data_IF_423950924284
#
_entry.id   IF_423950924284
#
_cell.length_a   1.000
_cell.length_b   1.000
_cell.length_c   1.000
_cell.angle_alpha   90.00
_cell.angle_beta   90.00
_cell.angle_gamma   90.00
#
_symmetry.space_group_name_H-M   'P 1'
#
loop_
_entity.id
_entity.type
_entity.pdbx_description
1 polymer ?
#
# COMPACT_ATOMS: atom_id res chain seq x y z
N UNK A 1 14.83 23.54 17.10
CA UNK A 1 15.10 22.94 15.81
C UNK A 1 13.86 21.57 15.38
N UNK A 2 13.02 21.36 16.44
CA UNK A 2 12.08 19.92 15.91
C UNK A 2 11.19 19.82 15.18
N UNK A 3 10.39 20.63 15.17
CA UNK A 3 8.90 20.22 14.73
C UNK A 3 8.95 20.16 13.43
N UNK A 4 9.81 20.88 12.61
CA UNK A 4 9.51 20.13 11.12
C UNK A 4 9.89 18.76 10.58
N UNK A 5 11.41 18.22 11.31
CA UNK A 5 11.49 17.07 11.44
C UNK A 5 10.32 15.57 11.65
N UNK A 6 9.61 16.04 12.38
CA UNK A 6 8.41 15.62 13.19
C UNK A 6 7.09 15.55 11.74
N UNK A 7 6.87 16.79 11.81
CA UNK A 7 5.90 16.98 10.70
C UNK A 7 5.83 16.20 9.54
N UNK A 8 7.56 16.19 8.83
CA UNK A 8 8.04 15.60 7.73
C UNK A 8 7.67 13.78 8.10
N UNK A 9 8.06 13.31 8.94
CA UNK A 9 7.51 11.99 9.42
C UNK A 9 6.24 11.36 9.48
N UNK A 10 5.46 12.77 10.01
CA UNK A 10 4.28 12.35 10.46
C UNK A 10 3.66 12.22 8.32
N UNK A 11 3.66 13.22 7.33
CA UNK A 11 3.40 13.26 6.45
C UNK A 11 3.82 12.11 5.18
N UNK A 12 5.25 11.51 5.64
CA UNK A 12 5.70 10.20 5.20
C UNK A 12 4.58 9.10 5.27
N UNK A 13 4.52 9.03 6.65
CA UNK A 13 3.42 8.06 7.29
C UNK A 13 1.99 7.62 6.57
N UNK A 14 1.72 9.30 6.54
CA UNK A 14 -0.12 9.04 6.03
C UNK A 14 -0.04 8.89 5.07
N UNK A 15 1.36 9.16 3.97
CA UNK A 15 0.60 8.68 2.34
C UNK A 15 1.61 7.65 2.15
N UNK A 16 2.20 6.98 3.41
CA UNK A 16 2.29 5.16 3.31
C UNK A 16 1.21 4.31 3.39
N UNK A 17 0.54 4.72 4.34
CA UNK A 17 -1.18 4.50 4.41
C UNK A 17 -1.57 4.82 3.98
N UNK A 18 -1.75 5.80 2.53
CA UNK A 18 -2.58 6.02 2.24
C UNK A 18 -2.39 5.11 0.84
N UNK A 19 -1.39 4.84 0.21
CA UNK A 19 -0.76 4.27 -0.60
C UNK A 19 -0.86 2.49 -0.27
N UNK A 20 -0.53 2.22 0.88
CA UNK A 20 -1.02 0.52 1.31
C UNK A 20 -2.80 0.65 1.07
N UNK A 21 -3.29 1.05 1.56
CA UNK A 21 -5.36 1.19 1.64
C UNK A 21 -5.47 1.44 -0.14
N UNK A 22 -4.68 1.85 -1.04
CA UNK A 22 -4.93 2.17 -2.32
C UNK A 22 -4.73 1.10 -2.81
N UNK A 23 -3.49 0.48 -2.49
CA UNK A 23 -3.56 -0.96 -3.01
C UNK A 23 -4.81 -1.91 -2.61
N UNK A 24 -5.05 -1.94 -1.34
CA UNK A 24 -5.79 -2.83 -0.86
C UNK A 24 -7.39 -2.56 -1.99
N UNK A 25 -7.56 -1.24 -1.98
CA UNK A 25 -8.92 -1.02 -2.55
C UNK A 25 -9.14 -1.54 -4.16
N UNK A 26 -7.97 -1.22 -4.53
CA UNK A 26 -7.85 -1.39 -5.99
C UNK A 26 -7.92 -3.06 -6.43
N UNK A 27 -7.17 -3.78 -5.38
CA UNK A 27 -7.54 -5.46 -5.51
C UNK A 27 -8.48 -6.06 -5.24
N UNK A 28 -9.20 -5.51 -4.15
CA UNK A 28 -11.00 -5.79 -3.56
C UNK A 28 -11.39 -5.78 -4.92
N UNK A 29 -11.24 -4.77 -5.59
CA UNK A 29 -12.07 -4.35 -7.15
C UNK A 29 -11.79 -4.80 -8.32
N UNK A 30 -12.78 -5.90 -9.14
CA UNK A 30 -12.40 -6.29 -10.31
C UNK A 30 -12.46 -5.65 -11.07
N UNK A 31 -13.16 -4.34 -11.36
CA UNK A 31 -13.46 -3.38 -12.21
C UNK A 31 -12.56 -2.40 -12.42
N UNK A 32 -12.24 -1.21 -13.02
CA UNK A 32 -11.37 -0.31 -12.50
C UNK A 32 -12.34 1.04 -12.15
N UNK A 33 -11.46 1.95 -11.07
CA UNK A 33 -11.92 2.15 -10.19
C UNK A 33 -11.13 3.93 -10.65
N UNK A 34 -12.11 4.79 -10.41
CA UNK A 34 -12.29 6.29 -11.31
C UNK A 34 -11.21 7.08 -10.42
N UNK A 35 -10.29 8.04 -10.99
CA UNK A 35 -9.56 8.96 -10.04
C UNK A 35 -10.46 9.74 -8.86
N UNK A 36 -11.83 10.11 -9.78
CA UNK A 36 -12.56 11.12 -8.95
C UNK A 36 -13.48 9.98 -7.41
N UNK A 37 -13.75 8.68 -7.91
CA UNK A 37 -14.37 7.95 -6.49
C UNK A 37 -12.97 7.13 -5.88
N UNK A 38 -11.64 7.00 -6.26
CA UNK A 38 -10.66 6.98 -5.44
C UNK A 38 -10.27 8.61 -4.37
N UNK A 39 -10.41 9.39 -5.03
CA UNK A 39 -10.35 10.68 -4.42
C UNK A 39 -11.43 10.96 -3.24
N UNK A 40 -13.08 10.36 -3.70
CA UNK A 40 -14.20 10.36 -2.61
C UNK A 40 -13.75 9.50 -1.58
N UNK A 41 -13.52 8.41 -2.19
CA UNK A 41 -13.14 7.62 -1.17
C UNK A 41 -12.09 7.65 0.27
N UNK A 42 -11.24 8.19 -0.65
CA UNK A 42 -9.56 8.25 0.82
C UNK A 42 -10.18 9.98 1.40
N UNK A 43 -11.02 11.23 0.72
CA UNK A 43 -11.30 12.17 1.33
C UNK A 43 -9.69 12.81 0.99
N UNK A 44 -9.39 13.06 -0.27
CA UNK A 44 -8.47 13.86 -1.20
C UNK A 44 -8.48 14.02 -2.39
N UNK A 45 -7.74 14.85 -3.29
CA UNK A 45 -7.76 15.91 -4.36
C UNK A 45 -7.69 14.69 -5.26
N UNK A 46 -8.54 14.84 -6.34
CA UNK A 46 -7.93 13.55 -7.48
C UNK A 46 -6.60 13.94 -7.94
N UNK A 47 -6.06 15.25 -7.69
CA UNK A 47 -4.65 15.15 -8.42
C UNK A 47 -3.36 14.41 -7.17
N UNK A 48 -4.05 14.07 -6.04
CA UNK A 48 -3.13 13.26 -5.03
C UNK A 48 -3.11 12.09 -5.19
N UNK A 49 -4.64 11.54 -5.41
CA UNK A 49 -4.69 9.95 -6.44
C UNK A 49 -3.81 9.55 -7.06
N UNK A 50 -3.89 10.85 -8.45
CA UNK A 50 -3.14 10.13 -9.22
C UNK A 50 -1.36 10.52 -9.31
N UNK A 51 -1.34 11.50 -8.44
CA UNK A 51 0.69 11.29 -8.11
C UNK A 51 0.85 9.87 -7.16
N UNK A 52 -0.48 9.47 -6.18
CA UNK A 52 0.08 8.20 -5.74
C UNK A 52 0.06 6.71 -6.43
N UNK A 53 -0.68 6.79 -7.72
CA UNK A 53 -0.74 6.02 -8.55
C UNK A 53 0.26 5.72 -8.82
N UNK A 54 1.06 6.70 -9.54
CA UNK A 54 2.20 7.26 -10.47
C UNK A 54 3.40 6.46 -9.80
N UNK A 55 3.56 7.08 -7.98
CA UNK A 55 4.29 6.50 -7.10
C UNK A 55 4.43 4.82 -6.71
N UNK A 56 2.70 4.56 -7.11
CA UNK A 56 3.04 2.58 -7.04
C UNK A 56 3.32 1.97 -8.32
N UNK A 57 3.23 3.05 -9.33
CA UNK A 57 3.69 2.14 -10.37
C UNK A 57 4.82 2.44 -10.65
N UNK A 58 5.58 3.36 -10.33
CA UNK A 58 7.09 3.53 -10.07
C UNK A 58 7.98 2.81 -9.54
N UNK A 59 7.31 2.25 -8.11
CA UNK A 59 7.56 1.40 -7.14
C UNK A 59 7.50 -0.32 -7.91
N UNK A 60 7.00 -0.42 -9.09
CA UNK A 60 6.53 -2.14 -9.73
C UNK A 60 5.27 -2.30 -9.18
N UNK A 61 4.57 -1.67 -8.73
CA UNK A 61 2.97 -2.15 -8.24
C UNK A 61 2.01 -2.88 -9.41
N UNK A 62 1.58 -3.79 -9.65
CA UNK A 62 1.34 -3.43 -11.42
C UNK A 62 0.04 -2.92 -11.37
N UNK A 63 -0.19 -1.88 -11.39
CA UNK A 63 -1.55 -0.83 -11.66
C UNK A 63 -1.55 -0.87 -12.88
N UNK A 64 -2.71 -0.41 -13.68
CA UNK A 64 -3.21 -0.73 -15.21
C UNK A 64 -4.24 0.68 -14.90
N UNK A 65 -3.46 1.85 -15.51
CA UNK A 65 -4.66 2.92 -15.89
C UNK A 65 -4.86 3.27 -17.25
N UNK A 66 -6.23 3.45 -17.24
CA UNK A 66 -6.90 4.20 -18.31
C UNK A 66 -7.37 5.12 -18.31
N UNK A 67 -7.00 6.42 -19.16
CA UNK A 67 -7.68 7.55 -19.27
C UNK A 67 -8.96 7.83 -19.78
N UNK A 68 -9.68 8.63 -19.80
CA UNK A 68 -10.68 9.02 -20.23
C UNK A 68 -12.35 8.66 -19.45
N UNK A 69 -13.35 8.61 -19.96
CA UNK A 69 -14.94 8.37 -19.80
C UNK A 69 -14.89 6.10 -19.59
N UNK A 70 -15.20 5.92 -18.65
CA UNK A 70 -14.75 4.83 -18.16
C UNK A 70 -13.17 4.29 -17.95
N UNK A 71 -12.18 5.28 -17.35
CA UNK A 71 -11.55 5.25 -17.39
C UNK A 71 -11.21 4.93 -16.04
N UNK A 72 -10.01 4.62 -15.26
CA UNK A 72 -9.63 4.51 -13.61
C UNK A 72 -8.23 3.86 -13.61
N UNK A 73 -7.98 3.09 -12.48
CA UNK A 73 -6.83 2.04 -11.51
C UNK A 73 -7.74 1.27 -11.81
N UNK A 74 -6.58 0.11 -11.79
CA UNK A 74 -6.76 -1.64 -11.64
C UNK A 74 -5.29 -2.07 -11.16
N UNK A 75 -5.40 -2.78 -9.55
CA UNK A 75 -4.58 -3.63 -9.80
C UNK A 75 -4.53 -5.00 -10.65
N UNK A 76 -3.28 -5.22 -11.89
CA UNK A 76 -3.46 -6.36 -12.77
C UNK A 76 -3.51 -7.43 -12.18
N UNK A 77 -4.67 -8.52 -11.63
CA UNK A 77 -4.36 -9.58 -11.08
C UNK A 77 -3.94 -10.24 -11.62
N UNK A 78 -2.50 -11.02 -11.18
CA UNK A 78 -2.30 -12.52 -11.82
C UNK A 78 -2.95 -13.11 -10.68
N UNK A 79 -3.24 -14.45 -11.39
CA UNK A 79 -3.57 -15.79 -11.45
C UNK A 79 -3.32 -16.58 -10.41
N UNK A 80 -1.73 -16.60 -10.20
CA UNK A 80 -1.12 -16.61 -9.26
C UNK A 80 0.01 -15.93 -8.49
N UNK A 81 0.26 -15.52 -7.85
CA UNK A 81 1.62 -14.77 -7.12
C UNK A 81 2.38 -16.13 -6.84
N UNK A 82 3.54 -16.28 -7.46
CA UNK A 82 4.56 -17.56 -6.55
C UNK A 82 4.70 -17.13 -5.05
N UNK A 83 4.86 -18.22 -4.40
CA UNK A 83 5.23 -17.82 -3.09
C UNK A 83 6.58 -17.37 -2.79
N UNK A 84 6.91 -16.10 -2.45
CA UNK A 84 8.32 -15.68 -2.17
C UNK A 84 8.76 -16.28 -1.05
N UNK A 85 10.08 -16.86 -0.96
CA UNK A 85 11.21 -16.97 0.01
C UNK A 85 11.85 -15.87 1.00
N UNK A 86 11.35 -15.76 2.14
CA UNK A 86 12.52 -14.58 2.59
C UNK A 86 13.34 -15.41 3.85
N UNK A 87 14.78 -14.74 3.63
CA UNK A 87 16.04 -14.84 4.68
C UNK A 87 15.58 -14.66 6.11
N UNK A 88 15.95 -14.85 7.28
CA UNK A 88 15.72 -14.48 8.60
C UNK A 88 16.22 -12.64 9.00
N UNK A 89 17.04 -12.66 7.96
CA UNK A 89 17.28 -11.07 8.08
C UNK A 89 16.37 -10.04 6.95
N UNK A 90 15.56 -10.73 6.20
CA UNK A 90 14.77 -10.32 5.27
C UNK A 90 13.25 -9.68 5.93
N UNK A 91 12.90 -11.04 6.63
CA UNK A 91 11.85 -10.72 7.48
C UNK A 91 12.08 -9.89 8.65
N UNK A 92 13.29 -9.43 9.67
CA UNK A 92 13.68 -8.94 10.40
C UNK A 92 13.57 -7.05 9.89
N UNK A 93 13.69 -7.49 8.78
CA UNK A 93 13.76 -5.96 8.01
C UNK A 93 12.05 -5.28 7.69
N UNK A 94 11.66 -6.52 7.12
CA UNK A 94 9.98 -6.41 6.72
C UNK A 94 9.12 -6.09 8.41
N UNK A 95 9.50 -6.89 9.31
CA UNK A 95 8.83 -7.04 10.97
C UNK A 95 9.18 -5.12 11.49
N UNK A 96 10.75 -4.74 11.22
CA UNK A 96 11.22 -3.55 11.85
C UNK A 96 10.22 -2.20 10.94
N UNK A 97 10.45 -2.59 9.52
CA UNK A 97 9.27 -1.70 8.37
C UNK A 97 8.05 -1.54 9.30
N UNK A 98 7.32 -2.64 9.57
CA UNK A 98 5.59 -2.62 9.83
C UNK A 98 5.40 -2.04 11.29
N UNK A 99 6.37 -2.93 11.95
CA UNK A 99 6.30 -1.72 13.63
C UNK A 99 6.72 -0.36 13.37
N UNK A 100 7.32 0.01 12.63
CA UNK A 100 7.94 1.77 12.83
C UNK A 100 6.57 2.51 11.50
N UNK A 101 5.58 1.74 10.60
CA UNK A 101 4.18 2.30 10.43
C UNK A 101 3.04 1.79 11.18
N UNK A 102 3.64 1.09 12.16
CA UNK A 102 2.12 0.91 13.34
C UNK A 102 1.68 -0.70 12.51
N UNK A 103 1.85 -1.81 13.46
CA UNK A 103 1.59 -2.77 13.71
C UNK A 103 0.31 -3.27 13.34
N UNK A 104 -0.53 -2.49 13.56
CA UNK A 104 -1.87 -2.50 14.16
C UNK A 104 -2.56 -1.71 13.21
N UNK A 105 -1.98 -0.69 12.55
CA UNK A 105 -2.53 0.48 11.39
C UNK A 105 -3.88 -0.02 10.57
N UNK A 106 -4.22 -1.56 9.92
CA UNK A 106 -5.13 -1.99 9.17
C UNK A 106 -4.84 -3.65 9.55
N UNK A 107 -6.18 -4.09 8.57
CA UNK A 107 -6.18 -5.78 8.98
C UNK A 107 -4.63 -6.57 8.20
N UNK A 108 -4.73 -5.55 7.55
CA UNK A 108 -3.28 -6.26 6.44
C UNK A 108 -2.35 -6.25 6.96
N UNK A 109 -2.35 -4.93 8.15
CA UNK A 109 -0.66 -5.02 8.84
C UNK A 109 -0.41 -5.72 9.93
N UNK A 110 -1.77 -6.35 10.27
CA UNK A 110 -2.21 -7.18 11.18
C UNK A 110 -1.69 -8.32 11.17
N UNK A 111 -2.16 -9.20 9.52
CA UNK A 111 -2.32 -10.19 8.98
C UNK A 111 -0.88 -10.45 8.65
N UNK A 112 0.19 -9.18 7.72
CA UNK A 112 1.31 -9.11 7.91
C UNK A 112 2.28 -9.85 9.09
N UNK A 113 2.07 -8.97 9.97
CA UNK A 113 2.46 -9.55 11.43
C UNK A 113 3.05 -10.67 11.62
N UNK A 114 1.20 -10.88 12.12
CA UNK A 114 1.30 -12.68 12.43
C UNK A 114 1.90 -13.58 11.32
N UNK A 115 1.72 -13.37 10.39
CA UNK A 115 2.76 -14.20 9.34
C UNK A 115 3.92 -14.26 9.31
N UNK A 116 4.60 -13.24 9.60
CA UNK A 116 6.14 -13.36 9.59
C UNK A 116 6.69 -13.48 11.16
N UNK A 117 5.81 -13.18 12.17
CA UNK A 117 5.95 -13.57 13.36
C UNK A 117 5.87 -15.80 13.18
N UNK A 118 5.05 -15.45 12.87
CA UNK A 118 4.87 -17.73 12.91
C UNK A 118 5.82 -18.22 11.82
N UNK A 119 6.29 -17.54 11.18
CA UNK A 119 7.21 -18.04 10.22
C UNK A 119 8.72 -17.94 10.95
N UNK A 120 8.92 -17.41 12.10
CA UNK A 120 10.11 -17.00 12.95
C UNK A 120 10.02 -18.12 13.94
N UNK A 121 8.63 -18.66 14.46
CA UNK A 121 8.58 -19.39 15.69
C UNK A 121 8.69 -20.79 15.26
N UNK A 122 7.95 -21.03 14.33
CA UNK A 122 8.07 -22.09 13.52
C UNK A 122 6.05 -22.75 14.13
N UNK A 123 5.00 -21.79 14.36
CA UNK A 123 4.09 -22.30 15.36
C UNK A 123 2.82 -21.97 14.47
#
# INVERSE_FOLDING_TARGET
MTSAASRDNHLTVRRVERQQHLIERLHASADRVTVGTLAHDFGVSERTIARDIERLRLSGVPVDVAPGRGGGAVIVRRADIPPIAFDLREIAALISSLTALGPTASESATSAMRKLTTALTGA
#
